data_IF_986375295965
#
_entry.id   IF_986375295965
#
_cell.length_a   1.000
_cell.length_b   1.000
_cell.length_c   1.000
_cell.angle_alpha   90.00
_cell.angle_beta   90.00
_cell.angle_gamma   90.00
#
_symmetry.space_group_name_H-M   'P 1'
#
loop_
_entity.id
_entity.type
_entity.pdbx_description
1 polymer ?
#
# COMPACT_ATOMS: atom_id res chain seq x y z
N UNK A 1 -56.38 36.93 52.40
CA UNK A 1 -57.75 36.09 52.03
C UNK A 1 -56.95 35.10 51.89
N UNK A 2 -57.54 34.12 52.46
CA UNK A 2 -57.08 32.42 52.83
C UNK A 2 -57.31 31.69 51.68
N UNK A 3 -57.05 30.56 51.61
CA UNK A 3 -56.81 29.20 50.90
C UNK A 3 -56.19 28.58 49.36
N UNK A 4 -55.27 27.81 49.46
CA UNK A 4 -55.28 26.39 49.27
C UNK A 4 -55.84 25.46 48.57
N UNK A 5 -55.28 25.15 47.68
CA UNK A 5 -54.17 23.78 47.88
C UNK A 5 -54.66 22.67 46.89
N UNK A 6 -53.29 21.71 46.68
CA UNK A 6 -53.26 20.34 46.13
C UNK A 6 -54.33 20.28 44.80
N UNK A 7 -53.14 19.31 44.00
CA UNK A 7 -52.73 17.87 44.04
C UNK A 7 -52.18 17.31 42.80
N UNK A 8 -51.61 16.54 41.95
CA UNK A 8 -50.37 15.43 42.30
C UNK A 8 -49.81 15.13 41.02
N UNK A 9 -48.16 14.98 41.09
CA UNK A 9 -48.09 14.15 41.13
C UNK A 9 -46.84 13.16 39.93
N UNK A 10 -45.78 13.18 40.28
CA UNK A 10 -44.53 12.14 39.99
C UNK A 10 -44.43 11.79 38.77
N UNK A 11 -43.33 11.81 38.76
CA UNK A 11 -41.56 10.95 37.73
C UNK A 11 -40.96 10.89 36.88
N UNK A 12 -39.67 11.70 36.73
CA UNK A 12 -39.02 11.08 36.10
C UNK A 12 -38.97 9.54 35.27
N UNK A 13 -38.98 9.57 34.08
CA UNK A 13 -39.03 8.28 33.23
C UNK A 13 -37.98 8.30 32.13
N UNK A 14 -37.18 7.47 32.27
CA UNK A 14 -36.33 7.19 31.21
C UNK A 14 -36.84 7.04 29.51
N UNK A 15 -36.24 7.13 27.99
CA UNK A 15 -37.07 6.63 27.40
C UNK A 15 -36.47 5.45 27.05
N UNK A 16 -38.01 4.55 26.82
CA UNK A 16 -37.92 2.96 26.57
C UNK A 16 -38.00 2.84 25.40
N UNK A 17 -37.26 2.07 24.45
CA UNK A 17 -36.93 1.29 23.24
C UNK A 17 -38.53 0.18 23.47
N UNK A 18 -39.17 0.21 22.32
CA UNK A 18 -39.97 -0.61 21.34
C UNK A 18 -39.88 -0.69 19.96
N UNK A 19 -40.61 -1.72 19.46
CA UNK A 19 -40.09 -2.26 18.27
C UNK A 19 -40.90 -1.82 17.35
N UNK A 20 -40.56 -2.69 16.15
CA UNK A 20 -41.62 -3.58 14.67
C UNK A 20 -41.87 -2.49 13.82
N UNK A 21 -40.31 -2.39 12.79
CA UNK A 21 -41.48 -1.56 11.08
C UNK A 21 -42.57 -2.91 11.02
N UNK A 22 -43.87 -2.65 10.89
CA UNK A 22 -44.19 -3.55 9.59
C UNK A 22 -44.46 -2.97 8.44
N UNK A 23 -44.07 -3.28 7.08
CA UNK A 23 -44.36 -3.14 5.55
C UNK A 23 -43.32 -4.10 5.16
N UNK A 24 -43.56 -5.85 4.79
CA UNK A 24 -44.34 -5.71 3.25
C UNK A 24 -43.37 -5.34 1.76
N UNK A 25 -43.26 -6.02 0.97
CA UNK A 25 -43.97 -7.34 0.28
C UNK A 25 -42.98 -7.52 -0.61
N UNK A 26 -42.12 -8.75 -0.84
CA UNK A 26 -42.40 -10.20 -2.38
C UNK A 26 -41.12 -10.98 -1.76
N UNK A 27 -42.33 -11.63 -2.73
CA UNK A 27 -41.69 -13.34 -2.87
C UNK A 27 -40.76 -13.24 -4.22
N UNK A 28 -39.07 -13.51 -4.15
CA UNK A 28 -38.97 -13.88 -5.52
C UNK A 28 -38.09 -15.15 -4.99
N UNK A 29 -38.43 -16.69 -5.01
CA UNK A 29 -37.89 -17.70 -5.52
C UNK A 29 -36.37 -16.98 -6.27
N UNK A 30 -35.48 -17.72 -5.63
CA UNK A 30 -33.89 -18.04 -6.49
C UNK A 30 -32.84 -18.46 -5.58
N UNK A 31 -32.54 -19.45 -5.48
CA UNK A 31 -31.48 -20.16 -4.88
C UNK A 31 -30.67 -20.28 -3.66
N UNK A 32 -30.75 -21.04 -3.32
CA UNK A 32 -30.15 -21.58 -1.66
C UNK A 32 -28.30 -21.16 -1.83
N UNK A 33 -28.20 -20.02 -1.36
CA UNK A 33 -26.73 -19.39 -1.81
C UNK A 33 -26.23 -19.82 -0.15
N UNK A 34 -25.35 -21.32 -0.61
CA UNK A 34 -24.89 -22.02 0.47
C UNK A 34 -23.76 -20.61 0.67
N UNK A 35 -24.02 -20.52 1.95
CA UNK A 35 -22.63 -19.41 2.51
C UNK A 35 -21.42 -20.65 3.12
N UNK A 36 -20.49 -20.56 2.12
CA UNK A 36 -19.67 -21.41 2.25
C UNK A 36 -18.77 -20.10 3.34
N UNK A 37 -18.67 -20.51 4.52
CA UNK A 37 -18.21 -20.52 5.79
C UNK A 37 -16.37 -20.81 5.45
N UNK A 38 -15.63 -20.13 4.69
CA UNK A 38 -13.99 -20.22 4.88
C UNK A 38 -13.99 -19.95 5.99
N UNK A 39 -13.89 -21.15 6.83
CA UNK A 39 -12.93 -21.32 8.00
C UNK A 39 -11.59 -21.05 7.89
N UNK A 40 -11.06 -19.46 8.41
CA UNK A 40 -9.94 -19.18 8.75
C UNK A 40 -9.16 -19.83 9.00
N UNK A 41 -7.79 -20.60 8.54
CA UNK A 41 -7.06 -21.54 9.86
C UNK A 41 -6.12 -20.35 10.40
N UNK A 42 -6.78 -20.41 11.60
CA UNK A 42 -5.63 -19.63 12.28
C UNK A 42 -4.41 -20.18 12.69
N UNK A 43 -3.18 -20.17 11.87
CA UNK A 43 -2.15 -21.11 12.58
C UNK A 43 -1.33 -20.50 13.21
N UNK A 44 -0.88 -20.85 14.52
CA UNK A 44 -0.95 -20.02 15.63
C UNK A 44 0.87 -20.22 15.56
N UNK A 45 1.15 -18.93 14.99
CA UNK A 45 2.50 -18.36 14.85
C UNK A 45 3.62 -18.02 16.44
N UNK A 46 4.75 -18.74 16.77
CA UNK A 46 5.04 -18.25 17.70
C UNK A 46 5.35 -16.40 17.99
N UNK A 47 4.93 -16.05 19.01
CA UNK A 47 5.28 -14.16 19.36
C UNK A 47 6.75 -14.19 18.72
N UNK A 48 7.35 -13.13 18.24
CA UNK A 48 9.05 -12.45 17.86
C UNK A 48 8.92 -12.05 18.91
N UNK A 49 10.72 -12.40 19.42
CA UNK A 49 11.30 -11.79 20.68
C UNK A 49 12.77 -11.06 20.24
N UNK A 50 12.99 -11.10 19.09
CA UNK A 50 14.25 -10.00 18.68
C UNK A 50 13.60 -9.53 17.42
N UNK A 51 13.62 -8.04 17.82
CA UNK A 51 13.28 -6.94 16.59
C UNK A 51 14.44 -6.94 16.44
N UNK A 52 15.12 -7.05 15.61
CA UNK A 52 16.90 -7.56 14.78
C UNK A 52 16.18 -7.86 13.55
N UNK A 53 15.39 -9.11 13.65
CA UNK A 53 14.98 -9.90 12.40
C UNK A 53 14.05 -9.02 11.94
N UNK A 54 13.09 -8.20 12.14
CA UNK A 54 12.64 -6.85 11.35
C UNK A 54 13.11 -6.12 10.60
N UNK A 55 14.10 -5.61 11.06
CA UNK A 55 15.13 -4.73 9.78
C UNK A 55 15.27 -5.23 8.38
N UNK A 56 15.08 -4.58 7.46
CA UNK A 56 15.68 -4.74 6.38
C UNK A 56 17.09 -5.41 6.22
N UNK A 57 17.28 -6.13 5.30
CA UNK A 57 18.55 -7.14 4.89
C UNK A 57 19.51 -5.68 4.49
N UNK A 58 20.71 -5.45 4.56
CA UNK A 58 21.60 -4.99 4.03
C UNK A 58 22.73 -5.72 2.93
N UNK A 59 22.06 -6.52 2.02
CA UNK A 59 22.73 -8.06 0.95
C UNK A 59 22.60 -7.03 -0.13
N UNK A 60 23.69 -6.93 -0.59
CA UNK A 60 23.71 -6.49 -1.42
C UNK A 60 23.93 -7.64 -3.15
N UNK A 61 23.38 -7.39 -4.01
CA UNK A 61 22.65 -7.70 -5.39
C UNK A 61 23.88 -7.79 -6.35
N UNK A 62 23.91 -7.97 -7.49
CA UNK A 62 24.87 -7.77 -8.45
C UNK A 62 24.28 -7.81 -9.89
N UNK A 63 23.52 -7.18 -10.76
CA UNK A 63 23.10 -6.79 -12.03
C UNK A 63 23.80 -6.52 -12.99
N UNK A 64 24.11 -7.51 -13.92
CA UNK A 64 25.39 -7.66 -15.26
C UNK A 64 24.78 -7.60 -16.52
N UNK A 65 24.94 -6.28 -17.05
CA UNK A 65 24.26 -6.15 -18.58
C UNK A 65 25.27 -6.04 -19.36
N UNK A 66 25.10 -6.57 -20.59
CA UNK A 66 25.30 -6.98 -21.58
C UNK A 66 25.33 -5.73 -22.87
N UNK A 67 26.11 -5.11 -23.25
CA UNK A 67 25.44 -3.87 -23.84
C UNK A 67 26.65 -3.35 -24.89
N UNK A 68 26.50 -2.97 -26.36
CA UNK A 68 27.73 -2.76 -26.98
C UNK A 68 29.46 -3.57 -26.79
N UNK A 69 29.18 -5.05 -26.89
CA UNK A 69 30.01 -6.09 -26.76
C UNK A 69 30.99 -5.96 -25.63
N UNK A 70 30.68 -5.42 -24.52
CA UNK A 70 30.98 -4.93 -23.22
C UNK A 70 29.82 -5.49 -22.09
N UNK A 71 30.69 -6.24 -21.19
CA UNK A 71 30.04 -6.18 -20.08
C UNK A 71 30.34 -4.65 -18.99
N UNK A 72 29.04 -4.97 -18.26
CA UNK A 72 28.58 -3.50 -17.34
C UNK A 72 28.13 -4.31 -16.09
N UNK A 73 28.79 -3.98 -15.23
CA UNK A 73 28.45 -4.84 -13.58
C UNK A 73 27.71 -3.22 -12.97
N UNK A 74 26.53 -3.73 -12.09
CA UNK A 74 26.07 -2.97 -11.20
C UNK A 74 25.87 -3.91 -9.72
N UNK A 75 26.56 -3.80 -8.74
CA UNK A 75 26.45 -3.68 -7.46
C UNK A 75 25.19 -3.39 -6.71
N UNK A 76 24.30 -3.43 -6.15
CA UNK A 76 22.81 -2.80 -5.83
C UNK A 76 22.67 -3.27 -4.24
N UNK A 77 21.75 -2.39 -3.59
CA UNK A 77 20.96 -3.30 -2.49
C UNK A 77 19.84 -3.01 -2.43
N UNK A 78 18.77 -3.31 -2.04
CA UNK A 78 17.31 -3.20 -1.79
C UNK A 78 16.89 -2.14 -1.42
N UNK A 79 15.66 -1.24 -1.61
CA UNK A 79 15.73 -0.23 -0.61
C UNK A 79 14.94 -0.71 0.17
N UNK A 80 14.97 -0.40 1.76
CA UNK A 80 14.27 -0.74 2.44
C UNK A 80 12.76 0.06 2.76
N UNK A 81 11.73 -0.15 3.61
CA UNK A 81 10.38 0.63 3.27
C UNK A 81 10.30 1.79 3.87
N UNK A 82 11.30 2.11 4.43
CA UNK A 82 11.40 4.08 4.74
C UNK A 82 11.76 4.52 3.54
N UNK A 83 12.95 4.30 3.22
CA UNK A 83 13.66 4.55 1.95
C UNK A 83 12.85 4.88 0.81
N UNK A 84 11.89 3.40 0.37
CA UNK A 84 10.49 3.98 -0.22
C UNK A 84 10.14 4.43 -0.43
N UNK A 85 9.17 4.91 0.78
CA UNK A 85 8.40 5.89 0.75
C UNK A 85 8.82 7.21 0.60
N UNK A 86 10.36 7.60 1.33
CA UNK A 86 10.78 8.83 1.11
C UNK A 86 11.09 9.27 -0.77
N UNK A 87 11.33 8.07 -1.15
CA UNK A 87 11.37 8.08 -2.71
C UNK A 87 9.91 8.41 -3.58
N UNK A 88 8.80 7.69 -2.78
CA UNK A 88 7.11 8.09 -3.17
C UNK A 88 6.88 9.74 -2.86
N UNK A 89 7.06 9.87 -1.66
CA UNK A 89 7.42 11.39 -1.31
C UNK A 89 8.06 12.65 -2.24
N UNK A 90 8.88 12.01 -2.50
CA UNK A 90 10.00 13.02 -3.22
C UNK A 90 9.28 13.26 -4.63
N UNK A 91 8.60 12.38 -5.07
CA UNK A 91 7.98 11.99 -6.30
C UNK A 91 6.98 12.68 -6.67
N UNK A 92 5.86 13.03 -5.40
CA UNK A 92 5.22 14.02 -5.21
C UNK A 92 4.98 15.34 -5.50
N UNK A 93 4.27 15.95 -6.54
CA UNK A 93 4.20 17.27 -6.38
C UNK A 93 2.84 17.84 -6.41
N UNK A 94 2.85 18.96 -5.76
CA UNK A 94 1.25 19.33 -6.01
C UNK A 94 1.57 21.08 -7.13
N UNK A 95 0.54 21.20 -7.76
CA UNK A 95 0.95 22.29 -8.64
C UNK A 95 -0.75 22.83 -8.96
N UNK A 96 -0.94 24.13 -8.54
CA UNK A 96 -2.40 24.69 -8.25
C UNK A 96 -3.03 23.84 -8.34
N UNK A 97 -3.39 22.95 -7.50
CA UNK A 97 -4.31 22.15 -6.89
C UNK A 97 -4.34 20.76 -7.44
N UNK A 98 -3.58 20.41 -8.31
CA UNK A 98 -3.33 19.10 -9.28
C UNK A 98 -2.31 18.53 -8.17
N UNK A 99 -2.80 17.17 -8.05
CA UNK A 99 -1.96 16.36 -7.31
C UNK A 99 -1.05 15.76 -9.15
N UNK A 100 0.30 15.12 -8.77
CA UNK A 100 0.71 15.24 -9.93
C UNK A 100 2.06 13.99 -9.46
N UNK A 101 2.28 12.77 -9.97
CA UNK A 101 3.32 11.95 -9.23
C UNK A 101 4.33 11.78 -10.74
N UNK A 102 5.62 11.96 -10.30
CA UNK A 102 6.21 11.96 -11.58
C UNK A 102 7.49 10.44 -11.07
N UNK A 103 7.24 9.53 -11.59
CA UNK A 103 7.30 8.62 -12.31
C UNK A 103 9.39 7.81 -12.50
N UNK A 104 9.69 9.29 -13.19
CA UNK A 104 11.47 9.79 -13.34
C UNK A 104 11.56 9.88 -12.62
N UNK A 105 11.45 11.19 -11.41
CA UNK A 105 11.82 11.22 -9.90
C UNK A 105 12.02 10.40 -9.07
N UNK A 106 11.03 8.73 -9.12
CA UNK A 106 10.81 8.35 -8.00
C UNK A 106 12.23 7.67 -8.33
N UNK A 107 12.12 6.88 -9.72
CA UNK A 107 13.64 6.48 -10.76
C UNK A 107 14.94 6.64 -9.98
N UNK A 108 15.08 7.68 -10.39
CA UNK A 108 15.99 8.40 -10.08
C UNK A 108 16.48 8.53 -8.84
N UNK A 109 15.68 8.38 -7.58
CA UNK A 109 15.87 8.23 -6.26
C UNK A 109 16.27 7.68 -5.81
N UNK A 110 15.28 6.35 -6.25
CA UNK A 110 15.25 4.92 -5.81
C UNK A 110 16.52 4.37 -6.16
N UNK A 111 17.09 4.53 -7.47
CA UNK A 111 18.68 4.35 -8.16
C UNK A 111 19.69 4.53 -7.46
N UNK A 112 19.22 5.96 -7.11
CA UNK A 112 20.57 6.69 -6.16
C UNK A 112 20.89 5.92 -5.06
N UNK A 113 19.74 5.55 -4.33
CA UNK A 113 19.95 4.82 -3.12
C UNK A 113 20.24 3.54 -3.14
N UNK A 114 20.09 2.55 -4.08
CA UNK A 114 19.98 0.92 -4.29
C UNK A 114 21.13 0.94 -5.38
N UNK A 115 21.31 1.49 -6.13
CA UNK A 115 23.24 1.34 -6.62
C UNK A 115 24.85 1.47 -5.78
N UNK A 116 25.11 0.77 -4.75
CA UNK A 116 26.32 0.95 -4.30
C UNK A 116 27.62 1.04 -5.63
N UNK A 117 27.78 -0.20 -6.41
CA UNK A 117 28.85 0.33 -7.41
C UNK A 117 27.80 0.31 -8.26
N UNK A 118 28.30 1.60 -9.39
CA UNK A 118 27.50 1.85 -10.68
C UNK A 118 28.83 2.53 -11.53
N UNK A 119 28.71 2.16 -13.03
CA UNK A 119 29.90 2.56 -13.87
C UNK A 119 28.86 4.09 -14.37
N UNK A 120 27.84 3.97 -14.10
CA UNK A 120 27.41 5.61 -14.31
C UNK A 120 27.20 6.67 -13.22
N UNK A 121 28.10 7.43 -13.46
CA UNK A 121 28.29 8.81 -12.15
C UNK A 121 27.85 9.46 -12.84
N UNK A 122 26.90 10.94 -12.44
CA UNK A 122 26.24 10.61 -11.07
C UNK A 122 24.79 10.31 -11.40
N UNK A 123 24.36 9.46 -10.70
CA UNK A 123 22.58 9.01 -10.94
C UNK A 123 21.49 10.17 -11.20
N UNK A 124 21.32 10.53 -12.34
CA UNK A 124 20.42 12.05 -11.98
C UNK A 124 19.38 11.64 -13.28
N UNK A 125 18.59 12.43 -12.98
CA UNK A 125 17.37 12.73 -14.04
C UNK A 125 17.91 12.80 -15.84
N UNK A 126 18.86 13.62 -15.94
CA UNK A 126 19.99 13.78 -17.09
C UNK A 126 20.43 12.38 -17.93
N UNK A 127 21.01 11.85 -16.87
CA UNK A 127 21.71 10.51 -16.93
C UNK A 127 20.85 9.30 -17.50
N UNK A 128 19.23 9.07 -16.68
CA UNK A 128 18.90 8.39 -16.83
C UNK A 128 17.95 8.32 -18.51
N UNK A 129 17.52 9.90 -18.40
CA UNK A 129 17.05 10.44 -19.79
C UNK A 129 18.22 9.99 -20.69
N UNK A 130 19.35 10.00 -20.60
CA UNK A 130 20.34 9.86 -21.86
C UNK A 130 20.49 8.30 -22.20
N UNK A 131 20.65 7.48 -21.57
CA UNK A 131 20.34 6.04 -21.22
C UNK A 131 19.80 5.23 -22.27
N UNK A 132 20.67 4.26 -23.29
CA UNK A 132 19.91 3.24 -23.91
C UNK A 132 18.85 2.61 -23.30
N UNK A 133 17.47 2.71 -23.92
CA UNK A 133 15.96 2.37 -22.90
C UNK A 133 16.25 0.45 -23.22
N UNK A 134 17.16 0.03 -23.43
CA UNK A 134 17.54 -1.53 -22.96
C UNK A 134 18.11 -1.28 -21.27
N UNK A 135 18.87 -0.96 -21.15
CA UNK A 135 19.45 -0.47 -19.94
C UNK A 135 19.06 -0.05 -18.75
N UNK A 136 18.14 1.61 -19.24
CA UNK A 136 16.88 2.08 -18.75
C UNK A 136 15.52 0.89 -18.04
N UNK A 137 15.37 0.16 -18.78
CA UNK A 137 14.56 -0.88 -18.46
C UNK A 137 15.13 -2.12 -17.64
N UNK A 138 16.73 -2.70 -18.00
CA UNK A 138 17.03 -3.26 -16.44
C UNK A 138 17.24 -2.73 -15.71
N UNK A 139 17.80 -1.72 -15.45
CA UNK A 139 17.81 -0.56 -13.70
C UNK A 139 16.22 -0.73 -13.65
N UNK A 140 15.60 -0.45 -13.99
CA UNK A 140 14.32 0.11 -13.86
C UNK A 140 13.44 -1.39 -13.45
N UNK A 141 13.85 -2.74 -13.73
CA UNK A 141 13.43 -3.91 -13.46
C UNK A 141 13.92 -4.30 -11.99
N UNK A 142 14.97 -3.57 -11.40
CA UNK A 142 15.44 -4.01 -9.84
C UNK A 142 15.07 -3.06 -8.79
N UNK A 143 13.95 -2.14 -9.30
CA UNK A 143 13.54 -1.00 -8.62
C UNK A 143 11.91 -1.66 -8.04
N UNK A 144 11.68 -1.22 -7.00
CA UNK A 144 10.55 -1.59 -6.68
C UNK A 144 9.37 -0.77 -7.21
N UNK A 145 8.22 -1.19 -7.53
CA UNK A 145 6.75 -0.23 -8.23
C UNK A 145 6.57 0.79 -6.95
N UNK A 146 6.30 2.11 -7.23
CA UNK A 146 6.04 3.10 -6.11
C UNK A 146 4.58 2.83 -6.21
N UNK A 147 3.79 2.45 -7.05
CA UNK A 147 2.47 1.89 -6.31
C UNK A 147 2.09 0.41 -5.86
N UNK A 148 2.46 0.53 -4.83
CA UNK A 148 1.49 -1.43 -4.07
C UNK A 148 0.05 -1.38 -4.50
N UNK A 149 -0.02 -1.74 -5.72
CA UNK A 149 -1.10 -3.17 -6.20
C UNK A 149 -1.28 -4.20 -5.38
N UNK A 150 -1.75 -4.18 -4.43
CA UNK A 150 -2.60 -5.22 -3.58
C UNK A 150 -2.78 -6.67 -4.42
N UNK A 151 -1.47 -7.26 -5.00
CA UNK A 151 -1.97 -8.53 -5.31
C UNK A 151 -3.05 -9.34 -5.03
N UNK A 152 -3.67 -9.44 -3.71
CA UNK A 152 -5.06 -9.88 -3.58
C UNK A 152 -6.32 -9.88 -4.60
N UNK A 153 -6.31 -8.68 -5.68
CA UNK A 153 -7.22 -8.51 -6.19
C UNK A 153 -7.29 -9.08 -7.50
N UNK A 154 -6.29 -9.55 -8.15
CA UNK A 154 -6.28 -10.38 -9.65
C UNK A 154 -6.36 -11.63 -8.91
N UNK A 155 -6.83 -12.48 -8.34
CA UNK A 155 -6.58 -14.00 -8.29
C UNK A 155 -8.03 -13.99 -8.38
N UNK A 156 -8.75 -13.09 -7.42
CA UNK A 156 -10.26 -12.93 -7.88
C UNK A 156 -11.59 -12.86 -9.06
N UNK A 157 -10.19 -12.70 -9.74
CA UNK A 157 -11.34 -11.94 -11.46
C UNK A 157 -10.93 -13.40 -12.56
N UNK A 158 -10.33 -14.30 -12.31
CA UNK A 158 -10.28 -15.65 -12.99
C UNK A 158 -10.50 -16.85 -13.11
N UNK A 159 -12.12 -16.59 -12.61
CA UNK A 159 -13.01 -17.77 -11.90
C UNK A 159 -14.13 -16.84 -12.71
#
# INVERSE_FOLDING_TARGET
MVQEGKGTGRKRGRPRKNPEATQQVKDQEGSEDMVQETETIVEDFPVGTDSGSLFASEETKTLEIIFKGQKWVFTYKDLNWGDKNACVDQAQEWDNGEFKFSVNKYYVKALSLMLVDTPIRPITETTLAKLDRRIGEQLISIVPNPVETSQETEEIKKE
#
